data_IF_071767010619
#
_entry.id   IF_071767010619
#
_cell.length_a   1.000
_cell.length_b   1.000
_cell.length_c   1.000
_cell.angle_alpha   90.00
_cell.angle_beta   90.00
_cell.angle_gamma   90.00
#
_symmetry.space_group_name_H-M   'P 1'
#
loop_
_entity.id
_entity.type
_entity.pdbx_description
1 polymer ?
#
# COMPACT_ATOMS: atom_id res chain seq x y z
N UNK A 1 -5.30 -51.41 -59.78
CA UNK A 1 -6.13 -50.76 -58.57
C UNK A 1 -5.05 -50.28 -57.75
N UNK A 2 -4.86 -49.09 -57.65
CA UNK A 2 -3.82 -48.77 -56.80
C UNK A 2 -4.14 -47.99 -55.13
N UNK A 3 -3.13 -48.81 -54.55
CA UNK A 3 -3.45 -48.92 -53.05
C UNK A 3 -3.01 -47.15 -52.56
N UNK A 4 -3.25 -46.75 -52.35
CA UNK A 4 -3.25 -45.23 -51.66
C UNK A 4 -2.60 -45.37 -50.15
N UNK A 5 -1.07 -45.66 -50.11
CA UNK A 5 -1.03 -45.34 -48.31
C UNK A 5 -0.55 -44.41 -48.01
N UNK A 6 -2.15 -44.37 -47.25
CA UNK A 6 -2.55 -42.99 -46.09
C UNK A 6 -1.01 -42.77 -45.20
N UNK A 7 -0.19 -42.15 -45.49
CA UNK A 7 1.28 -42.50 -44.29
C UNK A 7 0.61 -41.82 -42.65
N UNK A 8 -0.05 -42.31 -42.01
CA UNK A 8 -0.37 -41.95 -40.72
C UNK A 8 0.96 -40.58 -40.01
N UNK A 9 0.79 -39.70 -39.95
CA UNK A 9 1.40 -39.10 -39.38
C UNK A 9 1.62 -39.48 -37.58
N UNK A 10 3.14 -39.34 -37.13
CA UNK A 10 3.42 -40.09 -36.21
C UNK A 10 3.23 -39.75 -34.89
N UNK A 11 1.78 -39.22 -34.27
CA UNK A 11 1.78 -38.32 -33.42
C UNK A 11 2.55 -38.39 -32.30
N UNK A 12 3.46 -38.05 -32.07
CA UNK A 12 4.45 -37.82 -30.59
C UNK A 12 3.98 -37.18 -30.03
N UNK A 13 3.35 -38.21 -29.06
CA UNK A 13 3.39 -37.63 -27.36
C UNK A 13 4.35 -37.03 -26.10
N UNK A 14 3.68 -36.41 -25.38
CA UNK A 14 4.58 -36.05 -24.49
C UNK A 14 5.04 -37.18 -23.70
N UNK A 15 6.34 -37.25 -23.22
CA UNK A 15 7.20 -38.05 -21.81
C UNK A 15 6.53 -38.04 -20.56
N UNK A 16 6.14 -39.03 -20.01
CA UNK A 16 5.91 -39.10 -18.50
C UNK A 16 6.88 -38.80 -17.78
N UNK A 17 8.70 -38.51 -18.11
CA UNK A 17 9.40 -38.15 -17.77
C UNK A 17 9.35 -36.61 -17.87
N UNK A 18 9.45 -35.91 -19.13
CA UNK A 18 9.38 -34.72 -19.70
C UNK A 18 8.31 -34.23 -18.72
N UNK A 19 7.14 -34.83 -18.67
CA UNK A 19 6.19 -34.12 -17.45
C UNK A 19 6.58 -33.88 -16.02
N UNK A 20 7.18 -34.79 -15.82
CA UNK A 20 7.93 -34.90 -14.09
C UNK A 20 9.01 -34.11 -14.39
N UNK A 21 9.96 -33.34 -15.18
CA UNK A 21 10.40 -32.87 -14.51
C UNK A 21 10.16 -31.54 -15.17
N UNK A 22 8.93 -30.94 -15.72
CA UNK A 22 8.65 -29.37 -15.86
C UNK A 22 8.06 -29.29 -14.80
N UNK A 23 7.37 -30.24 -13.93
CA UNK A 23 6.56 -30.19 -12.52
C UNK A 23 7.49 -30.06 -11.73
N UNK A 24 8.80 -30.45 -11.40
CA UNK A 24 9.89 -30.46 -10.73
C UNK A 24 10.23 -28.83 -10.74
N UNK A 25 10.45 -28.24 -12.18
CA UNK A 25 11.51 -27.18 -12.64
C UNK A 25 9.80 -25.61 -12.08
N UNK A 26 9.08 -25.99 -12.57
CA UNK A 26 7.94 -24.84 -11.84
C UNK A 26 7.40 -25.03 -10.02
N UNK A 27 7.58 -26.19 -9.68
CA UNK A 27 7.72 -26.57 -8.14
C UNK A 27 8.67 -25.86 -7.22
N UNK A 28 9.76 -25.34 -8.11
CA UNK A 28 10.91 -24.86 -7.62
C UNK A 28 11.21 -23.35 -7.56
N UNK A 29 10.23 -23.23 -9.11
CA UNK A 29 10.16 -22.05 -9.11
C UNK A 29 9.37 -21.02 -8.34
N UNK A 30 7.93 -21.82 -8.08
CA UNK A 30 6.79 -21.12 -7.57
C UNK A 30 7.36 -21.19 -6.18
N UNK A 31 8.28 -22.08 -5.70
CA UNK A 31 8.78 -22.30 -3.72
C UNK A 31 9.46 -20.41 -3.44
N UNK A 32 10.51 -20.26 -4.52
CA UNK A 32 10.95 -19.47 -4.13
C UNK A 32 10.06 -17.80 -5.11
N UNK A 33 9.73 -18.10 -5.96
CA UNK A 33 9.59 -16.60 -6.41
C UNK A 33 8.27 -16.35 -5.57
N UNK A 34 6.96 -17.36 -5.13
CA UNK A 34 6.09 -16.77 -4.22
C UNK A 34 6.52 -15.75 -3.48
N UNK A 35 7.20 -16.11 -2.53
CA UNK A 35 7.89 -15.68 -1.18
C UNK A 35 8.36 -13.60 -1.69
N UNK A 36 9.23 -14.19 -2.43
CA UNK A 36 10.00 -12.61 -2.94
C UNK A 36 9.21 -12.11 -3.23
N UNK A 37 7.88 -12.18 -4.48
CA UNK A 37 7.19 -11.44 -4.97
C UNK A 37 6.37 -10.57 -3.88
N UNK A 38 6.14 -11.42 -2.99
CA UNK A 38 5.08 -11.04 -1.81
C UNK A 38 5.48 -9.55 -0.93
N UNK A 39 7.27 -10.07 -0.49
CA UNK A 39 7.93 -8.85 0.03
C UNK A 39 8.48 -7.40 -0.80
N UNK A 40 8.12 -7.80 -2.45
CA UNK A 40 8.11 -7.28 -3.04
C UNK A 40 6.61 -6.22 -3.18
N UNK A 41 5.42 -6.36 -3.18
CA UNK A 41 4.16 -6.08 -3.28
C UNK A 41 4.11 -5.40 -1.65
N UNK A 42 4.92 -5.97 -0.46
CA UNK A 42 4.40 -5.22 0.82
C UNK A 42 5.18 -3.88 0.72
N UNK A 43 6.47 -3.85 0.49
CA UNK A 43 7.49 -2.61 0.19
C UNK A 43 6.58 -1.60 -0.83
N UNK A 44 6.26 -2.31 -2.32
CA UNK A 44 5.33 -1.63 -2.81
C UNK A 44 4.47 -0.65 -2.29
N UNK A 45 3.50 -1.29 -1.51
CA UNK A 45 2.19 -0.72 -0.91
C UNK A 45 2.37 0.04 0.28
N UNK A 46 3.90 0.04 0.92
CA UNK A 46 4.06 1.03 2.18
C UNK A 46 4.77 2.02 1.06
N UNK A 47 5.66 2.08 0.33
CA UNK A 47 5.83 3.31 -0.34
C UNK A 47 4.98 4.54 -1.01
N UNK A 48 3.79 3.95 -1.48
CA UNK A 48 2.91 3.95 -2.05
C UNK A 48 1.59 4.44 -1.02
N UNK A 49 1.92 3.86 0.43
CA UNK A 49 1.56 4.82 1.45
C UNK A 49 1.68 5.64 2.06
N UNK A 50 3.38 5.71 2.06
CA UNK A 50 4.01 7.52 2.69
C UNK A 50 3.86 8.51 1.26
N UNK A 51 3.72 8.24 0.05
CA UNK A 51 3.44 8.81 -1.14
C UNK A 51 1.98 9.49 -0.90
N UNK A 52 1.14 8.81 -0.75
CA UNK A 52 -0.57 8.82 -0.40
C UNK A 52 -0.57 10.04 0.52
N UNK A 53 0.23 9.68 1.80
CA UNK A 53 0.21 10.40 3.40
C UNK A 53 0.70 12.12 2.19
N UNK A 54 2.08 11.80 1.85
CA UNK A 54 2.73 12.90 1.61
C UNK A 54 1.68 13.95 0.57
N UNK A 55 0.83 13.49 -0.27
CA UNK A 55 0.26 13.98 -1.31
C UNK A 55 -1.27 14.71 -0.89
N UNK A 56 -2.16 13.89 0.22
CA UNK A 56 -3.38 14.40 1.22
C UNK A 56 -2.53 15.66 2.12
N UNK A 57 -1.03 15.23 2.85
CA UNK A 57 -1.00 16.78 3.32
C UNK A 57 -0.84 17.98 2.68
N UNK A 58 -0.33 17.58 1.53
CA UNK A 58 -0.01 18.37 0.95
C UNK A 58 -1.71 19.13 0.23
N UNK A 59 -2.16 18.49 -0.20
CA UNK A 59 -3.46 18.89 -0.19
C UNK A 59 -4.66 19.69 0.81
N UNK A 60 -4.16 18.99 2.14
CA UNK A 60 -4.58 20.07 3.47
C UNK A 60 -4.29 21.30 3.26
N UNK A 61 -2.91 21.83 3.21
CA UNK A 61 -2.35 22.39 3.35
C UNK A 61 -3.36 23.68 2.71
N UNK A 62 -3.38 22.87 0.75
CA UNK A 62 -3.76 23.79 -0.29
C UNK A 62 -5.27 24.28 0.12
N UNK A 63 -6.17 23.30 0.78
CA UNK A 63 -7.80 23.81 0.97
C UNK A 63 -7.30 24.12 2.27
N UNK A 64 -6.61 24.65 3.09
CA UNK A 64 -6.78 25.50 4.35
C UNK A 64 -6.64 26.67 3.93
N UNK A 65 -5.61 27.01 3.03
CA UNK A 65 -5.28 28.26 2.40
C UNK A 65 -6.38 28.72 1.79
N UNK A 66 -6.59 27.91 0.59
CA UNK A 66 -7.67 28.21 -0.02
C UNK A 66 -9.10 28.48 0.53
N UNK A 67 -9.43 28.04 1.75
CA UNK A 67 -10.66 28.30 2.85
C UNK A 67 -10.49 29.38 3.52
N UNK A 68 -9.75 29.89 3.63
CA UNK A 68 -9.40 31.21 4.40
C UNK A 68 -9.06 30.86 5.84
N UNK A 69 -8.01 29.68 6.07
CA UNK A 69 -7.68 28.99 7.08
C UNK A 69 -8.20 28.93 8.21
N UNK A 70 -9.80 28.29 7.83
CA UNK A 70 -10.91 28.22 8.46
C UNK A 70 -10.91 26.83 9.19
N UNK A 71 -10.16 25.81 8.06
CA UNK A 71 -10.30 24.48 8.80
C UNK A 71 -9.37 23.36 7.53
N UNK A 72 -9.72 22.34 7.79
CA UNK A 72 -9.54 21.27 6.98
C UNK A 72 -10.46 20.04 6.43
N UNK A 73 -10.08 19.76 5.10
CA UNK A 73 -11.33 18.94 4.11
C UNK A 73 -11.28 17.52 4.27
N UNK A 74 -12.54 16.90 4.86
CA UNK A 74 -12.36 15.28 4.49
C UNK A 74 -12.09 14.96 2.58
N UNK A 75 -11.53 13.55 2.98
CA UNK A 75 -11.76 13.11 1.58
C UNK A 75 -12.41 13.69 0.95
N UNK A 76 -13.74 13.33 0.93
CA UNK A 76 -14.76 13.74 -0.23
C UNK A 76 -14.56 15.50 -0.44
N UNK A 77 -14.41 16.26 0.43
CA UNK A 77 -14.09 17.63 0.10
C UNK A 77 -12.96 17.85 -0.53
N UNK A 78 -11.62 17.03 -0.67
CA UNK A 78 -10.49 17.10 -1.16
C UNK A 78 -10.58 16.86 -2.56
N UNK A 79 -11.53 15.73 -2.90
CA UNK A 79 -11.62 14.74 -3.85
C UNK A 79 -12.33 15.84 -5.00
N UNK A 80 -13.42 16.47 -4.40
CA UNK A 80 -14.38 17.82 -5.22
C UNK A 80 -13.63 18.76 -5.63
N UNK A 81 -12.51 19.22 -4.29
CA UNK A 81 -11.46 19.95 -5.35
C UNK A 81 -10.80 19.85 -6.39
N UNK A 82 -10.96 18.26 -6.95
CA UNK A 82 -10.02 18.32 -8.14
C UNK A 82 -8.75 17.67 -7.48
N UNK A 83 -8.09 17.71 -6.44
CA UNK A 83 -6.56 17.50 -5.99
C UNK A 83 -6.62 16.14 -5.48
N UNK A 84 -7.65 15.59 -4.97
CA UNK A 84 -7.21 13.69 -4.88
C UNK A 84 -7.82 12.83 -5.25
N UNK A 85 -7.16 11.52 -5.53
CA UNK A 85 -7.89 10.28 -6.23
C UNK A 85 -9.16 9.73 -6.11
N UNK A 86 -10.12 9.72 -6.72
CA UNK A 86 -11.21 9.40 -6.39
C UNK A 86 -11.15 8.02 -5.73
N UNK A 87 -10.35 7.22 -5.77
CA UNK A 87 -10.36 6.08 -5.16
C UNK A 87 -10.18 6.35 -2.78
N UNK A 88 -9.98 7.26 -3.13
CA UNK A 88 -10.10 7.82 -1.02
C UNK A 88 -11.65 8.01 -0.79
N UNK A 89 -12.27 8.24 -1.92
CA UNK A 89 -13.69 8.04 -1.34
C UNK A 89 -14.32 7.73 -0.19
N UNK A 90 -14.85 8.14 0.32
CA UNK A 90 -16.09 7.70 1.69
C UNK A 90 -15.11 7.59 3.01
N UNK A 91 -15.43 6.98 4.32
CA UNK A 91 -14.69 6.99 5.21
C UNK A 91 -13.21 6.41 5.57
N UNK A 92 -13.34 4.99 4.98
CA UNK A 92 -12.25 4.48 5.92
C UNK A 92 -11.51 3.90 4.03
N UNK A 93 -10.95 4.35 3.37
CA UNK A 93 -10.90 4.09 1.68
C UNK A 93 -9.61 3.01 2.04
N UNK A 94 -9.60 1.63 1.37
CA UNK A 94 -8.63 0.97 1.33
C UNK A 94 -8.00 1.08 -0.27
N UNK A 95 -6.65 1.92 -0.13
CA UNK A 95 -5.74 1.49 -1.79
C UNK A 95 -4.45 1.11 -1.47
N UNK A 96 -4.46 -0.13 -2.32
CA UNK A 96 -2.84 -0.51 -2.75
C UNK A 96 -2.12 -1.52 -1.65
N UNK A 97 -3.16 -1.81 -0.44
CA UNK A 97 -3.04 -2.89 0.87
C UNK A 97 -3.19 -1.69 1.74
N UNK A 98 -3.39 -0.37 1.89
CA UNK A 98 -3.65 -0.01 3.27
C UNK A 98 -5.17 0.75 3.42
N UNK A 99 -5.25 0.83 4.72
CA UNK A 99 -6.52 1.63 5.13
C UNK A 99 -6.15 3.00 5.40
N UNK A 100 -7.05 4.16 4.86
CA UNK A 100 -6.57 5.07 5.44
C UNK A 100 -7.77 5.83 6.73
N UNK A 101 -7.59 6.47 7.88
CA UNK A 101 -8.57 6.72 8.31
C UNK A 101 -8.05 8.46 8.67
N UNK A 102 -8.94 9.00 8.55
CA UNK A 102 -8.87 10.47 8.63
C UNK A 102 -9.56 11.22 9.73
N UNK A 103 -9.38 11.77 10.71
CA UNK A 103 -9.71 12.91 11.75
C UNK A 103 -9.64 14.15 11.57
N UNK A 104 -10.58 15.21 11.88
CA UNK A 104 -10.59 16.84 11.05
C UNK A 104 -10.97 17.21 12.86
N UNK A 105 -10.33 17.59 13.33
CA UNK A 105 -10.70 18.86 14.74
C UNK A 105 -11.19 19.86 13.80
N UNK A 106 -12.22 20.32 14.52
CA UNK A 106 -12.84 21.60 13.68
C UNK A 106 -12.10 23.26 14.19
N UNK A 107 -12.15 24.44 14.16
CA UNK A 107 -11.80 25.46 14.94
C UNK A 107 -12.92 25.79 15.74
N UNK A 108 -12.41 25.99 16.79
CA UNK A 108 -12.56 26.19 18.46
C UNK A 108 -12.24 27.46 19.18
N UNK A 109 -13.03 27.77 20.28
CA UNK A 109 -12.54 28.84 20.72
C UNK A 109 -10.87 28.36 21.72
N UNK A 110 -11.15 27.48 21.73
CA UNK A 110 -9.87 26.62 22.93
C UNK A 110 -9.03 25.58 21.98
N UNK A 111 -8.85 25.56 20.67
CA UNK A 111 -8.11 24.96 20.13
C UNK A 111 -7.87 25.85 18.29
N UNK A 112 -6.72 25.74 17.62
CA UNK A 112 -6.65 25.74 16.13
C UNK A 112 -7.43 24.53 15.13
N UNK A 113 -8.04 24.78 14.04
CA UNK A 113 -8.06 23.55 13.59
C UNK A 113 -7.03 22.20 13.81
N UNK A 114 -7.39 21.13 13.33
CA UNK A 114 -6.28 19.91 12.85
C UNK A 114 -6.86 18.95 12.16
N UNK A 115 -5.93 18.68 11.93
CA UNK A 115 -6.56 16.86 11.02
C UNK A 115 -5.23 15.80 11.53
N UNK A 116 -5.81 14.89 11.53
CA UNK A 116 -4.85 13.61 11.28
C UNK A 116 -5.42 12.22 10.54
N UNK A 117 -4.38 11.87 9.89
CA UNK A 117 -4.48 10.66 8.62
C UNK A 117 -3.49 9.62 9.41
N UNK A 118 -4.42 8.22 9.64
CA UNK A 118 -3.27 7.10 9.80
C UNK A 118 -3.42 6.39 8.42
N UNK A 119 -2.23 5.52 8.17
CA UNK A 119 -2.09 4.68 6.97
C UNK A 119 -2.11 3.43 7.74
N UNK A 120 -2.98 2.87 7.89
CA UNK A 120 -2.45 1.14 8.43
C UNK A 120 -2.87 -0.16 7.25
N UNK A 121 -2.15 -1.40 7.75
CA UNK A 121 -2.27 -2.27 6.76
C UNK A 121 -3.24 -2.93 6.44
N UNK A 122 -4.13 -2.98 5.52
CA UNK A 122 -5.14 -3.57 5.58
C UNK A 122 -5.60 -5.20 6.07
N UNK A 123 -4.74 -5.63 6.22
CA UNK A 123 -4.23 -7.27 6.87
C UNK A 123 -3.01 -7.17 7.33
N UNK A 124 -2.70 -7.08 8.59
CA UNK A 124 -1.86 -7.22 9.53
C UNK A 124 -1.11 -8.38 9.96
N UNK A 125 -1.47 -9.43 9.28
CA UNK A 125 -0.89 -10.91 9.82
C UNK A 125 -1.22 -11.49 9.09
N UNK A 126 -0.47 -13.01 9.30
CA UNK A 126 -0.54 -14.37 8.35
C UNK A 126 -0.35 -13.81 6.80
N UNK A 127 -1.22 -15.03 5.59
CA UNK A 127 -0.28 -15.43 4.51
C UNK A 127 -1.08 -14.48 3.55
N UNK A 128 -1.84 -13.40 4.21
CA UNK A 128 -2.51 -11.74 3.36
C UNK A 128 -1.83 -10.91 3.80
N UNK A 129 -0.97 -10.48 4.53
CA UNK A 129 -0.02 -9.45 5.10
C UNK A 129 0.02 -8.42 3.96
N UNK A 130 -0.62 -7.36 4.16
CA UNK A 130 -0.62 -6.05 3.22
C UNK A 130 0.31 -5.12 3.27
N UNK A 131 1.08 -4.75 4.47
CA UNK A 131 2.00 -4.16 4.99
C UNK A 131 2.72 -4.50 6.58
N UNK A 132 3.55 -4.36 6.89
CA UNK A 132 4.47 -4.32 8.20
C UNK A 132 4.72 -3.38 9.18
N UNK A 133 4.72 -2.25 8.02
CA UNK A 133 4.60 -0.40 9.16
C UNK A 133 2.64 0.22 9.08
N UNK A 134 2.91 0.61 10.15
CA UNK A 134 1.89 1.23 10.59
C UNK A 134 2.86 3.22 10.37
N UNK A 135 1.69 3.68 9.66
CA UNK A 135 2.17 5.54 8.82
C UNK A 135 1.21 6.53 9.75
N UNK A 136 1.61 7.39 10.16
CA UNK A 136 0.86 8.48 10.70
C UNK A 136 0.93 9.83 10.02
N UNK A 137 0.16 11.13 9.93
CA UNK A 137 0.77 12.35 9.14
C UNK A 137 -0.54 13.23 10.11
N UNK A 138 0.04 14.33 10.68
CA UNK A 138 -1.07 15.36 11.06
C UNK A 138 -0.77 16.77 10.71
N UNK A 139 -1.48 17.58 11.30
CA UNK A 139 -1.36 19.54 11.03
C UNK A 139 0.19 19.78 11.15
N UNK A 140 0.85 19.07 12.34
CA UNK A 140 1.89 19.85 12.37
C UNK A 140 3.16 18.88 12.49
N UNK A 141 2.86 17.79 12.16
CA UNK A 141 4.28 16.99 11.79
C UNK A 141 4.67 17.49 10.51
N UNK A 142 5.74 17.65 9.89
CA UNK A 142 6.00 17.92 8.77
C UNK A 142 7.01 16.23 7.90
N UNK A 143 7.21 15.15 8.74
CA UNK A 143 7.75 13.94 8.25
C UNK A 143 6.44 13.12 8.55
N UNK A 144 6.12 12.12 7.82
CA UNK A 144 5.67 10.69 8.18
C UNK A 144 6.42 10.33 9.47
N UNK A 145 5.32 9.85 10.31
CA UNK A 145 5.50 8.67 11.31
C UNK A 145 5.71 7.73 11.44
N UNK A 146 6.04 6.38 12.12
CA UNK A 146 6.21 4.66 11.56
C UNK A 146 5.92 4.33 12.84
N UNK A 147 5.42 2.67 12.98
CA UNK A 147 4.94 2.29 14.05
C UNK A 147 5.00 0.95 13.42
N UNK A 148 5.43 0.02 14.34
CA UNK A 148 5.23 -1.79 13.76
C UNK A 148 4.45 -2.87 14.42
N UNK A 149 4.03 -1.80 15.93
CA UNK A 149 3.38 -2.86 16.69
C UNK A 149 2.17 -2.19 16.44
N UNK A 150 1.57 -1.54 16.44
CA UNK A 150 -0.05 -0.54 16.31
C UNK A 150 -0.14 0.47 15.27
N UNK A 151 -1.23 1.26 15.39
CA UNK A 151 -1.54 2.47 14.40
C UNK A 151 -0.25 3.59 15.06
N UNK A 152 0.24 3.82 14.08
CA UNK A 152 1.12 5.24 14.39
C UNK A 152 0.52 6.77 14.86
N UNK A 153 0.96 7.47 15.67
CA UNK A 153 1.06 8.15 16.34
C UNK A 153 2.02 9.48 16.29
N UNK A 154 1.50 10.94 16.33
CA UNK A 154 2.99 11.98 16.22
C UNK A 154 3.75 11.68 17.37
N UNK A 155 4.12 10.59 18.09
CA UNK A 155 4.74 10.51 19.42
C UNK A 155 5.79 9.49 19.04
N UNK A 156 5.08 9.07 17.55
CA UNK A 156 6.28 7.63 16.74
C UNK A 156 7.63 8.22 16.13
N UNK A 157 8.53 7.51 16.23
CA UNK A 157 9.60 7.80 15.27
C UNK A 157 9.40 8.44 13.81
N UNK A 158 10.17 9.44 13.15
CA UNK A 158 9.86 9.70 12.13
C UNK A 158 10.36 8.73 11.19
N UNK A 159 9.69 8.74 9.79
CA UNK A 159 10.40 7.85 8.34
C UNK A 159 11.54 8.25 8.17
N UNK A 160 12.37 7.34 8.38
CA UNK A 160 14.10 7.52 8.07
C UNK A 160 15.23 7.07 9.09
N UNK A 161 14.49 7.68 10.69
CA UNK A 161 15.58 7.50 11.76
C UNK A 161 15.32 6.49 12.71
N UNK A 162 14.33 5.28 12.09
CA UNK A 162 14.16 3.91 12.37
C UNK A 162 15.33 2.93 12.12
N UNK A 163 15.82 3.35 11.04
CA UNK A 163 16.23 2.36 10.36
C UNK A 163 18.27 2.87 10.53
N UNK A 164 18.61 3.76 11.11
CA UNK A 164 19.76 4.39 11.79
C UNK A 164 19.87 3.73 12.97
N UNK A 165 19.19 3.11 13.65
CA UNK A 165 19.59 2.76 15.01
C UNK A 165 19.30 1.07 14.98
N UNK A 166 19.29 0.50 13.64
CA UNK A 166 19.45 -1.16 13.23
C UNK A 166 21.18 -1.41 12.81
N UNK A 167 21.70 -0.26 12.54
CA UNK A 167 22.33 -0.59 11.84
C UNK A 167 24.06 -0.86 12.94
N UNK A 168 23.74 -0.24 14.42
CA UNK A 168 24.51 -0.40 15.62
C UNK A 168 24.35 -1.75 16.38
N UNK A 169 23.81 -2.65 15.91
CA UNK A 169 24.19 -4.34 16.65
C UNK A 169 24.58 -5.02 15.41
#
# INVERSE_FOLDING_TARGET
MNREMKRRASERGFSLVELMIAIAIIGILVGVGVPAWRNLTISANESAAIQNLKTIQLEQRAYFNTRGRTGYGTFDQIIESGSLDKRFRGDEPVIDGYRYTMKIVPKSSSQPPSFSINADPQQKEGLSVTGKRHFYIDSNVNTVRTNTSGPASAEDSPLGEEDAGQEAK
#
